data_IF_851001073421
#
_entry.id   IF_851001073421
#
_cell.length_a   1.000
_cell.length_b   1.000
_cell.length_c   1.000
_cell.angle_alpha   90.00
_cell.angle_beta   90.00
_cell.angle_gamma   90.00
#
_symmetry.space_group_name_H-M   'P 1'
#
loop_
_entity.id
_entity.type
_entity.pdbx_description
1 polymer ?
#
# COMPACT_ATOMS: atom_id res chain seq x y z
N UNK A 1 -13.37 18.05 -13.32
CA UNK A 1 -14.37 16.67 -12.78
C UNK A 1 -13.34 16.34 -11.06
N UNK A 2 -14.00 16.81 -10.60
CA UNK A 2 -13.26 16.62 -8.82
C UNK A 2 -13.59 14.93 -8.91
N UNK A 3 -12.28 14.43 -8.55
CA UNK A 3 -12.85 12.88 -7.95
C UNK A 3 -13.39 13.01 -6.73
N UNK A 4 -14.49 12.85 -6.33
CA UNK A 4 -14.65 12.72 -4.94
C UNK A 4 -13.91 11.47 -4.15
N UNK A 5 -13.24 12.24 -3.14
CA UNK A 5 -12.67 11.70 -2.33
C UNK A 5 -14.09 11.12 -1.02
N UNK A 6 -14.33 9.78 -1.21
CA UNK A 6 -14.81 9.20 -0.28
C UNK A 6 -13.96 9.04 1.20
N UNK A 7 -13.97 10.43 1.62
CA UNK A 7 -13.15 10.12 3.24
C UNK A 7 -14.82 9.74 4.15
N UNK A 8 -15.31 8.79 4.25
CA UNK A 8 -16.17 8.24 5.17
C UNK A 8 -15.67 7.76 6.46
N UNK A 9 -15.36 9.23 7.67
CA UNK A 9 -14.95 8.50 8.94
C UNK A 9 -14.13 8.28 9.48
N UNK A 10 -13.67 9.44 10.59
CA UNK A 10 -13.01 8.99 11.87
C UNK A 10 -11.37 9.52 11.49
N UNK A 11 -11.44 10.84 11.94
CA UNK A 11 -10.25 11.63 11.93
C UNK A 11 -10.35 12.54 11.01
N UNK A 12 -10.17 13.72 11.29
CA UNK A 12 -9.27 14.86 10.72
C UNK A 12 -8.10 14.90 10.62
N UNK A 13 -7.56 13.67 10.52
CA UNK A 13 -5.99 13.89 10.17
C UNK A 13 -5.54 14.00 8.60
N UNK A 14 -5.15 14.66 8.43
CA UNK A 14 -4.23 14.43 6.81
C UNK A 14 -3.75 13.51 6.36
N UNK A 15 -4.11 12.61 5.14
CA UNK A 15 -3.61 11.08 5.27
C UNK A 15 -2.13 11.09 4.68
N UNK A 16 -1.24 9.95 5.67
CA UNK A 16 -0.30 10.25 5.69
C UNK A 16 0.52 8.43 4.64
N UNK A 17 -0.68 7.82 4.08
CA UNK A 17 -0.54 6.78 3.02
C UNK A 17 -1.38 7.31 1.50
N UNK A 18 -0.79 6.72 0.68
CA UNK A 18 -1.73 6.99 -0.63
C UNK A 18 -1.99 5.38 -1.20
N UNK A 19 -3.10 5.03 -1.15
CA UNK A 19 -3.22 3.47 -1.69
C UNK A 19 -3.55 4.21 -3.60
N UNK A 20 -2.49 3.23 -4.14
CA UNK A 20 -3.25 3.06 -5.73
C UNK A 20 -3.14 1.63 -6.07
N UNK A 21 -4.56 1.62 -6.98
CA UNK A 21 -4.86 0.25 -7.15
C UNK A 21 -4.94 0.45 -9.22
N UNK A 22 -4.29 -0.29 -9.93
CA UNK A 22 -4.51 -0.86 -10.93
C UNK A 22 -5.79 -0.83 -11.87
N UNK A 23 -6.68 -1.58 -10.79
CA UNK A 23 -7.67 -1.97 -11.82
C UNK A 23 -8.86 -1.75 -10.20
N UNK A 24 -10.19 -1.40 -10.43
CA UNK A 24 -11.09 -2.17 -9.41
C UNK A 24 -11.24 -3.28 -9.01
N UNK A 25 -10.76 -4.55 -10.23
CA UNK A 25 -10.84 -5.76 -9.55
C UNK A 25 -9.60 -5.64 -8.48
N UNK A 26 -8.91 -5.18 -7.85
CA UNK A 26 -7.73 -5.48 -6.89
C UNK A 26 -8.34 -4.82 -5.61
N UNK A 27 -9.27 -3.82 -5.49
CA UNK A 27 -9.98 -3.30 -4.43
C UNK A 27 -10.41 -5.05 -3.25
N UNK A 28 -10.74 -6.13 -3.52
CA UNK A 28 -11.07 -6.85 -2.49
C UNK A 28 -9.74 -7.64 -1.84
N UNK A 29 -8.80 -7.26 -2.74
CA UNK A 29 -7.06 -7.69 -2.11
C UNK A 29 -6.50 -6.23 -1.44
N UNK A 30 -6.85 -4.72 -1.70
CA UNK A 30 -6.41 -3.67 -1.07
C UNK A 30 -6.72 -3.44 -0.01
N UNK A 31 -8.39 -3.82 0.09
CA UNK A 31 -9.04 -3.23 1.32
C UNK A 31 -8.07 -3.66 2.54
N UNK A 32 -7.31 -4.82 2.68
CA UNK A 32 -6.93 -5.15 3.45
C UNK A 32 -5.73 -4.14 3.92
N UNK A 33 -4.80 -3.55 3.04
CA UNK A 33 -4.10 -2.58 3.49
C UNK A 33 -4.88 -1.03 4.38
N UNK A 34 -5.85 -1.30 3.95
CA UNK A 34 -7.18 0.23 4.34
C UNK A 34 -7.70 0.42 5.96
N UNK A 35 -7.73 -1.42 5.68
CA UNK A 35 -8.50 -1.73 7.37
C UNK A 35 -7.01 -1.66 8.39
N UNK A 36 -5.66 -2.47 7.84
CA UNK A 36 -5.19 -2.48 8.87
C UNK A 36 -4.46 -1.14 8.94
N UNK A 37 -3.94 -0.18 8.05
CA UNK A 37 -3.96 1.25 8.54
C UNK A 37 -4.91 1.93 9.51
N UNK A 38 -6.40 1.75 9.52
CA UNK A 38 -7.32 1.67 10.07
C UNK A 38 -7.39 1.63 11.43
N UNK A 39 -6.56 0.42 11.16
CA UNK A 39 -6.48 -0.29 12.87
C UNK A 39 -5.52 0.12 13.59
N UNK A 40 -4.12 0.77 13.09
CA UNK A 40 -3.06 1.67 13.88
C UNK A 40 -3.76 2.42 13.76
N UNK A 41 -4.58 3.23 13.73
CA UNK A 41 -4.93 4.88 13.46
C UNK A 41 -4.09 5.58 12.59
N UNK A 42 -3.57 5.22 11.11
CA UNK A 42 -2.85 6.00 10.05
C UNK A 42 -3.97 6.76 9.57
N UNK A 43 -4.41 7.57 9.08
CA UNK A 43 -5.78 8.09 7.96
C UNK A 43 -4.77 7.61 6.27
N UNK A 44 -5.36 7.08 5.20
CA UNK A 44 -5.05 6.82 4.13
C UNK A 44 -6.03 7.13 3.44
N UNK A 45 -5.44 7.83 1.94
CA UNK A 45 -6.47 7.89 1.01
C UNK A 45 -6.12 6.41 -0.07
N UNK A 46 -7.57 5.79 -0.82
CA UNK A 46 -7.11 5.53 -1.96
C UNK A 46 -7.87 5.85 -3.11
N UNK A 47 -7.57 5.14 -4.70
CA UNK A 47 -8.19 4.95 -5.71
C UNK A 47 -7.65 4.57 -7.04
N UNK A 48 -8.63 3.85 -7.58
CA UNK A 48 -8.03 3.47 -8.78
C UNK A 48 -7.19 4.26 -10.08
N UNK A 49 -5.90 4.13 -10.11
CA UNK A 49 -4.72 4.69 -11.37
C UNK A 49 -4.35 3.95 -11.62
N UNK A 50 -4.63 3.65 -12.98
CA UNK A 50 -3.95 2.26 -13.84
C UNK A 50 -2.51 3.26 -14.61
N UNK A 51 -1.44 2.71 -14.47
CA UNK A 51 -0.42 2.72 -15.38
C UNK A 51 -0.35 3.24 -16.93
N UNK A 52 -1.55 2.10 -17.00
CA UNK A 52 -1.45 1.77 -18.44
C UNK A 52 -2.53 2.18 -19.12
N UNK A 53 -3.83 2.73 -18.51
CA UNK A 53 -4.85 3.22 -18.74
C UNK A 53 -5.27 5.14 -18.71
N UNK A 54 -4.71 5.20 -17.48
CA UNK A 54 -4.66 6.76 -17.17
C UNK A 54 -3.58 7.19 -16.39
N UNK A 55 -1.91 6.85 -17.07
CA UNK A 55 -0.68 7.39 -16.62
C UNK A 55 -0.07 8.59 -16.25
N UNK A 56 -1.28 9.66 -16.59
CA UNK A 56 -1.08 10.86 -16.51
C UNK A 56 -1.40 11.12 -14.52
N UNK A 57 -2.73 10.45 -14.69
CA UNK A 57 -3.17 10.73 -13.36
C UNK A 57 -2.69 9.92 -12.13
N UNK A 58 -1.40 8.98 -12.78
CA UNK A 58 -0.85 7.74 -11.74
C UNK A 58 0.42 8.64 -11.31
N UNK A 59 1.15 9.73 -12.20
CA UNK A 59 2.03 10.17 -12.09
C UNK A 59 1.76 11.46 -11.85
N UNK A 60 0.75 12.08 -11.82
CA UNK A 60 -0.11 13.33 -10.91
C UNK A 60 0.34 13.41 -9.44
N UNK A 61 -0.55 11.85 -9.22
CA UNK A 61 -0.57 11.96 -7.90
C UNK A 61 0.93 11.36 -6.94
N UNK A 62 1.80 10.67 -7.89
CA UNK A 62 3.13 10.41 -7.44
C UNK A 62 3.53 11.80 -7.16
N UNK A 63 3.82 12.87 -8.10
CA UNK A 63 4.71 14.18 -7.73
C UNK A 63 4.03 14.58 -6.60
N UNK A 64 2.35 14.98 -6.38
CA UNK A 64 1.65 15.81 -5.56
C UNK A 64 1.87 15.04 -4.58
N UNK A 65 2.00 13.92 -3.99
CA UNK A 65 2.14 12.46 -2.90
C UNK A 65 2.81 13.95 -1.54
N UNK A 66 3.98 13.94 -1.61
CA UNK A 66 4.50 14.78 -0.37
C UNK A 66 4.20 15.67 -0.27
N UNK A 67 4.20 16.80 -1.29
CA UNK A 67 3.07 18.11 -1.05
C UNK A 67 2.07 17.94 -0.20
N UNK A 68 1.32 17.07 -0.24
CA UNK A 68 0.17 16.81 0.30
C UNK A 68 0.28 15.79 2.03
N UNK A 69 1.52 15.65 2.38
CA UNK A 69 1.65 15.85 3.56
C UNK A 69 1.71 13.90 3.67
N UNK A 70 1.50 13.32 2.32
CA UNK A 70 1.54 11.73 2.11
C UNK A 70 3.41 11.21 2.18
N UNK A 71 3.56 10.17 3.48
CA UNK A 71 4.99 9.85 3.59
C UNK A 71 4.89 8.37 3.07
N UNK A 72 4.41 7.76 2.57
CA UNK A 72 4.04 6.02 1.66
C UNK A 72 3.22 6.10 0.71
N UNK A 73 3.57 5.58 -0.11
CA UNK A 73 2.48 4.98 -1.55
C UNK A 73 2.70 3.53 -1.51
N UNK A 74 1.55 3.05 -1.36
CA UNK A 74 1.22 1.28 -1.53
C UNK A 74 0.50 1.42 -3.05
N UNK A 75 1.17 0.75 -3.83
CA UNK A 75 0.67 0.58 -5.42
C UNK A 75 0.20 -1.22 -5.72
N UNK A 76 -0.99 -1.52 -5.73
CA UNK A 76 -1.48 -2.76 -5.90
C UNK A 76 -1.57 -3.18 -7.60
N UNK A 77 -0.81 -3.83 -8.19
CA UNK A 77 -1.36 -4.13 -9.48
C UNK A 77 -1.23 -5.56 -10.35
N UNK A 78 -1.76 -6.16 -10.98
CA UNK A 78 -1.38 -7.55 -11.65
C UNK A 78 -1.36 -7.90 -12.97
N UNK A 79 -0.91 -8.78 -13.54
CA UNK A 79 -0.34 -9.25 -14.76
C UNK A 79 0.89 -8.51 -14.79
N UNK A 80 1.00 -7.30 -15.84
CA UNK A 80 1.45 -6.62 -16.29
C UNK A 80 1.83 -5.76 -15.08
N UNK A 81 2.33 -5.68 -13.78
CA UNK A 81 2.07 -5.19 -12.37
C UNK A 81 3.30 -3.52 -12.68
N UNK A 82 3.25 -2.74 -13.59
CA UNK A 82 4.08 -1.72 -13.59
C UNK A 82 4.05 -0.68 -13.25
N UNK A 83 2.44 -0.26 -11.95
CA UNK A 83 2.28 0.90 -11.28
C UNK A 83 2.99 0.92 -10.27
N UNK A 84 3.65 0.33 -9.36
CA UNK A 84 4.57 0.49 -8.44
C UNK A 84 5.69 0.94 -9.15
N UNK A 85 6.21 0.25 -10.03
CA UNK A 85 7.53 1.25 -10.72
C UNK A 85 7.10 2.67 -11.14
N UNK A 86 6.25 2.73 -12.26
CA UNK A 86 5.36 4.05 -11.97
C UNK A 86 5.65 5.32 -11.42
N UNK A 87 4.78 5.03 -10.16
CA UNK A 87 5.00 5.66 -9.36
C UNK A 87 6.47 6.14 -8.68
N UNK A 88 7.22 4.77 -8.34
CA UNK A 88 8.49 4.97 -7.79
C UNK A 88 9.28 6.04 -8.46
N UNK A 89 9.18 6.04 -10.19
CA UNK A 89 9.85 6.87 -11.03
C UNK A 89 9.54 8.10 -10.62
N UNK A 90 7.97 8.76 -9.96
CA UNK A 90 7.55 9.83 -10.11
C UNK A 90 7.92 10.70 -8.87
N UNK A 91 8.30 10.02 -7.70
CA UNK A 91 8.48 10.42 -6.39
C UNK A 91 9.66 9.86 -5.90
N UNK A 92 9.98 10.76 -4.77
CA UNK A 92 11.09 10.37 -3.73
C UNK A 92 10.49 9.84 -2.42
N UNK A 93 9.09 9.56 -2.34
CA UNK A 93 8.98 9.43 -1.09
C UNK A 93 9.01 7.38 -0.97
N UNK A 94 9.49 6.47 -0.20
CA UNK A 94 8.81 4.92 -0.45
C UNK A 94 7.65 4.83 -0.93
N UNK A 95 8.10 3.24 -1.72
CA UNK A 95 7.07 2.90 -2.33
C UNK A 95 6.88 1.85 -2.84
N UNK A 96 5.64 1.01 -2.03
CA UNK A 96 5.15 -0.39 -1.75
C UNK A 96 4.70 -1.02 -2.53
N UNK A 97 5.20 -2.03 -3.48
CA UNK A 97 4.27 -3.03 -4.21
C UNK A 97 3.48 -4.08 -3.96
N UNK A 98 2.46 -4.49 -4.13
CA UNK A 98 1.71 -4.99 -3.86
C UNK A 98 1.12 -6.64 -4.79
N UNK A 99 1.64 -6.86 -5.51
CA UNK A 99 1.40 -8.08 -6.36
C UNK A 99 0.25 -8.82 -6.33
N UNK A 100 -0.54 -8.79 -7.33
CA UNK A 100 -1.67 -9.60 -7.14
C UNK A 100 -2.00 -10.80 -7.65
N UNK A 101 -2.93 -11.45 -7.63
CA UNK A 101 -3.06 -12.87 -8.08
C UNK A 101 -3.54 -12.77 -9.51
N UNK A 102 -2.87 -13.49 -10.59
CA UNK A 102 -3.04 -13.25 -11.86
C UNK A 102 -3.56 -14.74 -12.44
N UNK A 103 -4.60 -14.92 -12.96
CA UNK A 103 -5.61 -16.28 -13.60
C UNK A 103 -4.19 -16.89 -14.32
N UNK A 104 -2.98 -15.97 -15.11
CA UNK A 104 -2.48 -17.12 -15.91
C UNK A 104 -0.94 -17.74 -14.95
N UNK A 105 -0.89 -17.18 -13.89
CA UNK A 105 0.63 -17.49 -13.27
C UNK A 105 0.64 -17.06 -11.84
N UNK A 106 -0.76 -17.28 -11.29
CA UNK A 106 -0.87 -16.96 -9.80
C UNK A 106 -0.70 -16.04 -9.19
N UNK A 107 -0.05 -15.40 -9.99
CA UNK A 107 0.40 -13.72 -9.34
C UNK A 107 1.77 -13.74 -9.57
N UNK A 108 2.69 -14.55 -10.08
CA UNK A 108 4.48 -15.15 -10.21
C UNK A 108 4.33 -13.59 -11.31
N UNK A 109 3.98 -14.08 -12.16
CA UNK A 109 3.76 -12.26 -13.73
C UNK A 109 3.81 -11.00 -12.32
N UNK A 110 2.85 -11.25 -11.84
CA UNK A 110 2.49 -9.61 -11.08
C UNK A 110 4.26 -9.53 -10.39
N UNK A 111 4.04 -10.28 -9.44
CA UNK A 111 6.05 -9.84 -8.77
C UNK A 111 6.82 -9.81 -9.18
N UNK A 112 7.17 -10.47 -10.53
CA UNK A 112 8.73 -10.11 -11.33
C UNK A 112 8.45 -9.25 -11.89
N UNK A 113 7.08 -8.51 -12.31
CA UNK A 113 7.17 -7.47 -12.74
C UNK A 113 7.27 -6.04 -12.05
N UNK A 114 6.88 -6.36 -10.66
CA UNK A 114 6.65 -5.41 -9.73
C UNK A 114 8.32 -5.67 -8.89
N UNK A 115 8.60 -6.23 -8.97
CA UNK A 115 10.30 -6.65 -8.03
C UNK A 115 11.47 -6.53 -9.04
N UNK A 116 11.17 -6.71 -10.00
CA UNK A 116 12.85 -6.12 -11.05
C UNK A 116 13.04 -4.88 -11.29
N UNK A 117 12.92 -4.46 -10.43
CA UNK A 117 13.15 -2.62 -10.88
C UNK A 117 14.82 -2.46 -11.29
N UNK A 118 15.08 -1.40 -12.29
CA UNK A 118 16.44 -1.11 -12.16
C UNK A 118 16.73 -0.12 -10.93
N UNK A 119 18.00 -0.64 -11.03
CA UNK A 119 19.29 0.30 -9.75
C UNK A 119 18.73 1.43 -10.09
N UNK A 120 18.73 2.66 -8.79
CA UNK A 120 18.10 3.73 -8.70
C UNK A 120 16.46 3.87 -8.47
N UNK A 121 15.90 3.26 -8.45
CA UNK A 121 14.38 2.95 -8.72
C UNK A 121 13.71 1.99 -8.12
N UNK A 122 13.76 2.07 -6.53
CA UNK A 122 13.56 1.12 -5.55
C UNK A 122 12.03 0.78 -5.89
N UNK A 123 11.44 -0.49 -5.39
CA UNK A 123 10.15 -0.62 -5.30
C UNK A 123 10.03 -1.82 -3.86
N UNK A 124 9.49 -1.10 -2.60
CA UNK A 124 9.87 -2.23 -1.82
C UNK A 124 8.44 -3.19 -1.79
N UNK A 125 8.95 -4.24 -2.56
CA UNK A 125 7.79 -5.31 -3.15
C UNK A 125 7.43 -6.41 -2.05
N UNK A 126 6.19 -6.70 -1.44
CA UNK A 126 5.94 -7.57 -1.12
C UNK A 126 5.25 -8.73 -1.03
N UNK A 127 4.33 -9.48 -0.34
CA UNK A 127 3.79 -10.88 -0.79
C UNK A 127 3.16 -10.85 -1.89
N UNK A 128 2.22 -12.06 -2.53
CA UNK A 128 1.34 -11.64 -3.61
C UNK A 128 -0.12 -11.95 -2.86
N UNK A 129 -1.07 -11.14 -3.08
CA UNK A 129 -2.82 -10.85 -2.50
C UNK A 129 -2.68 -10.27 -1.33
N UNK A 130 -3.45 -10.85 -0.41
CA UNK A 130 -4.13 -10.04 0.86
C UNK A 130 -3.16 -9.82 1.92
N UNK A 131 -2.38 -10.93 1.98
CA UNK A 131 -1.13 -10.85 2.77
C UNK A 131 0.00 -9.95 2.56
N UNK A 132 0.06 -9.42 1.59
CA UNK A 132 0.89 -8.31 0.73
C UNK A 132 0.53 -7.23 0.61
N UNK A 133 -0.85 -6.96 0.65
CA UNK A 133 -1.74 -5.76 1.44
C UNK A 133 -1.64 -5.63 2.53
N UNK A 134 -1.72 -6.06 3.71
CA UNK A 134 -1.63 -6.43 5.34
C UNK A 134 -0.40 -5.76 5.70
N UNK A 135 1.00 -6.34 4.83
CA UNK A 135 2.36 -6.07 4.90
C UNK A 135 2.88 -4.97 4.13
N UNK A 136 2.17 -4.29 3.61
CA UNK A 136 2.40 -3.54 2.96
C UNK A 136 2.02 -1.72 3.96
N UNK A 137 0.73 -2.24 4.31
CA UNK A 137 -0.15 -1.77 5.51
C UNK A 137 1.16 -1.60 6.77
N UNK A 138 1.69 -2.59 7.01
CA UNK A 138 2.79 -2.84 8.16
C UNK A 138 4.17 -1.95 7.91
N UNK A 139 3.86 -1.91 7.19
CA UNK A 139 5.69 -1.30 6.65
C UNK A 139 5.45 0.12 6.87
N UNK A 140 4.80 0.30 5.86
CA UNK A 140 4.43 1.55 5.92
C UNK A 140 4.27 1.96 7.38
N UNK A 141 3.07 1.58 8.13
CA UNK A 141 3.15 1.86 9.19
C UNK A 141 4.97 1.86 10.25
N UNK A 142 5.57 0.82 9.98
CA UNK A 142 7.06 1.71 10.49
C UNK A 142 7.84 2.49 10.06
N UNK A 143 8.04 2.36 8.99
CA UNK A 143 8.34 3.36 8.38
C UNK A 143 8.34 5.01 9.13
N UNK A 144 6.81 5.18 8.69
CA UNK A 144 5.74 6.31 9.45
C UNK A 144 6.38 6.13 11.54
N UNK A 145 6.37 5.49 11.67
CA UNK A 145 6.81 5.66 13.50
C UNK A 145 8.11 5.41 13.62
N UNK A 146 8.99 6.01 12.96
CA UNK A 146 10.74 6.69 12.66
C UNK A 146 10.46 7.98 13.36
N UNK A 147 9.48 8.74 12.86
CA UNK A 147 9.11 9.64 13.65
C UNK A 147 7.61 10.13 14.30
N UNK A 148 7.01 8.75 14.74
CA UNK A 148 5.64 9.36 15.07
C UNK A 148 5.60 8.13 16.17
N UNK A 149 5.15 8.41 17.21
CA UNK A 149 5.55 7.77 18.67
C UNK A 149 3.94 6.81 18.98
N UNK A 150 3.28 7.56 18.13
CA UNK A 150 1.24 7.13 18.34
C UNK A 150 1.15 5.84 17.47
N UNK A 151 1.94 6.04 16.40
CA UNK A 151 2.06 4.68 15.28
C UNK A 151 2.78 3.99 15.58
N UNK A 152 4.22 3.95 16.19
CA UNK A 152 5.26 3.19 17.08
C UNK A 152 4.09 2.19 17.62
N UNK A 153 3.62 2.76 19.08
CA UNK A 153 3.10 2.44 20.14
C UNK A 153 1.81 1.04 19.79
N UNK A 154 0.96 1.94 18.53
CA UNK A 154 0.06 1.06 17.81
C UNK A 154 0.66 0.04 17.59
N UNK A 155 1.42 0.12 16.72
CA UNK A 155 2.39 -1.07 15.97
C UNK A 155 3.15 -2.27 16.46
N UNK A 156 3.88 -1.59 18.02
CA UNK A 156 3.91 -2.64 18.81
C UNK A 156 3.22 -3.23 19.52
N UNK A 157 1.81 -2.66 19.71
CA UNK A 157 0.29 -3.52 20.70
C UNK A 157 0.00 -4.40 19.41
N UNK A 158 0.33 -3.96 18.32
CA UNK A 158 -0.62 -5.04 17.14
C UNK A 158 0.25 -6.01 17.19
N UNK A 159 1.89 -6.36 17.36
CA UNK A 159 2.67 -7.11 17.57
C UNK A 159 2.60 -8.21 18.32
N UNK A 160 2.50 -7.65 19.77
CA UNK A 160 2.17 -8.62 21.06
C UNK A 160 0.96 -9.05 21.02
N UNK A 161 -0.04 -8.09 20.42
CA UNK A 161 -1.62 -9.47 20.24
C UNK A 161 -1.45 -10.37 19.22
N UNK A 162 -0.60 -10.29 17.98
CA UNK A 162 0.07 -11.28 17.29
C UNK A 162 0.54 -12.19 18.16
N UNK A 163 1.73 -12.19 19.07
CA UNK A 163 2.74 -13.47 19.74
C UNK A 163 1.21 -13.68 20.57
N UNK A 164 0.62 -12.89 21.75
CA UNK A 164 -0.28 -13.77 22.38
C UNK A 164 -1.54 -14.85 21.82
N UNK A 165 -1.74 -14.23 20.47
CA UNK A 165 -2.60 -15.17 19.78
C UNK A 165 -2.06 -16.36 19.22
N UNK A 166 -0.89 -16.64 19.06
CA UNK A 166 0.21 -17.47 18.41
C UNK A 166 0.71 -18.12 19.28
N UNK A 167 0.81 -17.92 20.78
CA UNK A 167 0.97 -18.57 21.93
C UNK A 167 -0.23 -19.47 22.39
N UNK A 168 -1.20 -18.69 22.22
CA UNK A 168 -2.81 -19.03 23.28
C UNK A 168 -3.13 -20.55 22.11
N UNK A 169 -2.69 -20.83 20.63
CA UNK A 169 -3.38 -21.07 19.83
C UNK A 169 -3.03 -22.77 20.15
N UNK A 170 -3.98 -23.73 20.60
CA UNK A 170 -3.87 -25.09 20.64
C UNK A 170 -4.35 -25.73 19.27
N UNK A 171 -3.97 -27.12 18.96
CA UNK A 171 -4.21 -27.73 18.07
C UNK A 171 -5.74 -28.82 18.61
N UNK A 172 -6.10 -29.08 17.49
CA UNK A 172 -7.18 -29.98 18.01
C UNK A 172 -7.15 -31.21 18.61
#
# INVERSE_FOLDING_TARGET
MRARYTADLMNSSEPKVSILMGSKSDWETMKHAVDTLGELGIACEYQVASAHRTPELATRIAKEAAGRGIQVLIAGAGAAAHLAGVVAAHTWLPVLGVPMESKSLKGLDSLLSTVQMPGGIPVGTLAIGSAGAKNAALLAAAIIALSDEKVRAALLAFREKQTREAMAATLP
#
